data_IF_799587344322
#
_entry.id   IF_799587344322
#
_cell.length_a   1.000
_cell.length_b   1.000
_cell.length_c   1.000
_cell.angle_alpha   90.00
_cell.angle_beta   90.00
_cell.angle_gamma   90.00
#
_symmetry.space_group_name_H-M   'P 1'
#
loop_
_entity.id
_entity.type
_entity.pdbx_description
1 polymer ?
#
# COMPACT_ATOMS: atom_id res chain seq x y z
N UNK A 1 11.57 3.96 -12.39
CA UNK A 1 10.91 5.29 -12.84
C UNK A 1 10.51 5.77 -11.07
N UNK A 2 10.39 6.94 -10.85
CA UNK A 2 9.98 7.09 -9.17
C UNK A 2 8.57 7.46 -9.52
N UNK A 3 7.99 7.16 -8.93
CA UNK A 3 6.20 6.90 -8.45
C UNK A 3 6.10 8.22 -7.50
N UNK A 4 4.79 9.03 -7.36
CA UNK A 4 4.69 10.01 -6.23
C UNK A 4 3.28 9.43 -6.19
N UNK A 5 3.00 9.70 -4.50
CA UNK A 5 1.77 9.46 -4.16
C UNK A 5 1.28 10.73 -3.55
N UNK A 6 -0.02 11.23 -3.32
CA UNK A 6 -0.76 12.13 -2.48
C UNK A 6 -1.13 11.69 -1.40
N UNK A 7 -0.52 11.57 0.06
CA UNK A 7 -1.41 11.40 1.23
C UNK A 7 -2.32 13.12 1.46
N UNK A 8 -3.35 13.47 0.89
CA UNK A 8 -3.99 14.28 1.11
C UNK A 8 -2.19 15.84 1.60
N UNK A 9 -2.29 16.13 2.45
CA UNK A 9 -1.26 16.98 2.83
C UNK A 9 0.45 16.75 2.29
N UNK A 10 0.73 15.48 2.05
CA UNK A 10 1.94 15.23 1.60
C UNK A 10 2.13 14.72 0.55
N UNK A 11 3.22 15.03 -0.42
CA UNK A 11 3.52 14.20 -1.47
C UNK A 11 4.89 13.23 -0.83
N UNK A 12 4.84 11.81 -1.25
CA UNK A 12 5.45 11.24 -0.91
C UNK A 12 6.47 10.89 -2.02
N UNK A 13 7.46 10.52 -2.59
CA UNK A 13 8.40 9.95 -3.63
C UNK A 13 8.62 8.61 -3.06
N UNK A 14 7.91 7.37 -3.97
CA UNK A 14 8.28 6.04 -3.68
C UNK A 14 9.50 5.61 -4.82
N UNK A 15 10.70 5.15 -4.15
CA UNK A 15 12.15 4.92 -4.89
C UNK A 15 11.98 3.25 -4.46
N UNK A 16 12.10 2.80 -5.88
CA UNK A 16 12.70 1.27 -6.22
C UNK A 16 13.41 0.24 -4.73
N UNK A 17 14.04 0.91 -3.81
CA UNK A 17 14.75 0.51 -2.71
C UNK A 17 13.85 0.62 -1.50
N UNK A 18 12.99 1.68 -1.46
CA UNK A 18 12.50 1.86 -0.33
C UNK A 18 11.16 1.26 -0.45
N UNK A 19 10.13 0.78 -1.35
CA UNK A 19 9.42 0.76 -2.15
C UNK A 19 9.07 -1.15 -1.99
N UNK A 20 8.33 -1.76 -1.13
CA UNK A 20 7.84 -3.38 -1.86
C UNK A 20 6.60 -3.30 -2.11
N UNK A 21 5.95 -3.97 -3.30
CA UNK A 21 4.54 -3.98 -3.61
C UNK A 21 4.37 -5.80 -2.97
N UNK A 22 3.31 -5.94 -2.03
CA UNK A 22 3.05 -6.77 -1.82
C UNK A 22 1.56 -7.62 -2.33
N UNK A 23 1.34 -8.75 -2.92
CA UNK A 23 0.11 -9.85 -3.01
C UNK A 23 0.04 -10.73 -2.75
N UNK A 24 -1.11 -11.17 -1.90
CA UNK A 24 -1.58 -12.30 -1.57
C UNK A 24 -2.70 -13.42 -2.50
N UNK A 25 -2.48 -14.30 -2.62
CA UNK A 25 -3.38 -15.30 -3.51
C UNK A 25 -4.89 -15.51 -2.65
N UNK A 26 -4.41 -15.64 -1.30
CA UNK A 26 -5.50 -16.70 -0.82
C UNK A 26 -6.36 -15.42 0.34
N UNK A 27 -5.62 -13.96 0.36
CA UNK A 27 -6.62 -12.97 1.22
C UNK A 27 -5.59 -11.62 0.29
N UNK A 28 -6.59 -11.83 -0.89
CA UNK A 28 -6.52 -10.39 -2.10
C UNK A 28 -6.73 -9.14 -1.12
N UNK A 29 -7.60 -8.70 -0.15
CA UNK A 29 -7.86 -7.93 0.82
C UNK A 29 -6.53 -7.10 1.43
N UNK A 30 -5.39 -8.16 1.39
CA UNK A 30 -4.24 -7.50 2.41
C UNK A 30 -3.27 -7.15 1.24
N UNK A 31 -3.61 -7.29 0.15
CA UNK A 31 -2.38 -6.44 -1.06
C UNK A 31 -2.34 -5.25 -0.66
N UNK A 32 -1.35 -4.38 -0.30
CA UNK A 32 -0.39 -3.21 -0.09
C UNK A 32 0.91 -2.50 -0.34
N UNK A 33 0.64 -1.91 -0.90
CA UNK A 33 2.18 -1.19 -0.70
C UNK A 33 3.13 -0.87 0.49
N UNK A 34 3.81 -1.48 0.61
CA UNK A 34 5.08 -1.28 1.77
C UNK A 34 5.95 0.27 1.66
N UNK A 35 6.56 1.03 1.92
CA UNK A 35 7.32 1.84 1.66
C UNK A 35 8.17 2.33 3.35
N UNK A 36 9.64 2.74 3.22
CA UNK A 36 9.88 3.33 3.93
C UNK A 36 10.04 5.35 3.58
N UNK A 37 9.81 6.17 4.68
CA UNK A 37 9.95 7.25 4.42
C UNK A 37 11.09 7.80 5.98
N UNK A 38 12.11 8.04 6.08
CA UNK A 38 12.98 8.26 6.73
C UNK A 38 13.28 6.99 7.91
N UNK A 39 12.53 7.44 9.01
CA UNK A 39 12.76 5.91 10.58
C UNK A 39 11.83 5.34 9.88
N UNK A 40 10.58 5.98 9.56
CA UNK A 40 9.09 4.99 9.66
C UNK A 40 8.52 4.57 8.58
N UNK A 41 8.00 3.59 9.01
CA UNK A 41 7.20 2.57 7.46
C UNK A 41 5.67 2.57 7.63
N UNK A 42 5.61 2.79 6.29
CA UNK A 42 3.86 2.36 5.83
C UNK A 42 3.52 1.72 5.17
N UNK A 43 2.06 0.90 5.03
CA UNK A 43 1.60 0.45 4.68
C UNK A 43 0.49 1.31 4.58
N UNK A 44 0.21 0.75 2.40
CA UNK A 44 -0.77 0.97 1.70
C UNK A 44 -1.35 0.10 1.73
N UNK A 45 -3.35 0.10 2.12
CA UNK A 45 -4.14 -0.65 1.71
C UNK A 45 -4.75 -0.46 0.22
N UNK A 46 -5.75 -1.62 -0.03
CA UNK A 46 -6.68 -0.79 -0.77
C UNK A 46 -6.41 -0.09 -1.79
N UNK A 47 -5.24 -0.44 -2.77
CA UNK A 47 -4.50 0.89 -3.87
C UNK A 47 -4.13 -0.25 -4.43
N UNK A 48 -4.68 -1.11 -5.71
CA UNK A 48 -4.98 -1.96 -6.36
C UNK A 48 -4.73 -1.00 -7.85
N UNK A 49 -4.98 0.08 -8.26
CA UNK A 49 -4.70 0.85 -9.44
C UNK A 49 -3.06 1.00 -8.66
N UNK A 50 -2.49 1.70 -7.68
CA UNK A 50 -1.35 2.02 -7.33
C UNK A 50 -0.70 0.68 -7.46
N UNK A 51 -0.78 0.02 -6.98
CA UNK A 51 -0.21 -1.31 -7.20
C UNK A 51 0.41 -1.91 -8.51
N UNK A 52 -1.19 -1.70 -9.57
CA UNK A 52 -0.63 -2.29 -10.64
C UNK A 52 0.22 -1.51 -11.39
N UNK A 53 -0.08 0.23 -11.45
CA UNK A 53 1.36 1.22 -11.66
C UNK A 53 2.68 1.06 -11.08
N UNK A 54 2.90 0.09 -10.04
CA UNK A 54 4.05 -0.19 -9.57
C UNK A 54 4.53 -0.91 -10.53
N UNK A 55 3.86 -1.99 -10.29
CA UNK A 55 4.23 -3.15 -11.35
C UNK A 55 4.51 -2.98 -12.32
N UNK A 56 4.04 -2.23 -13.33
CA UNK A 56 4.09 -1.64 -14.71
C UNK A 56 5.42 -0.81 -14.80
N UNK A 57 5.53 -0.27 -14.04
CA UNK A 57 7.02 0.62 -13.44
C UNK A 57 8.18 -0.13 -13.24
N UNK A 58 7.85 -1.64 -13.16
CA UNK A 58 9.09 -2.69 -12.69
C UNK A 58 9.26 -2.51 -11.05
N UNK A 59 8.66 -1.92 -10.51
CA UNK A 59 8.57 -2.49 -9.08
C UNK A 59 8.18 -3.62 -8.82
N UNK A 60 9.60 -4.49 -7.69
CA UNK A 60 9.45 -5.69 -7.86
C UNK A 60 8.07 -6.24 -7.10
N UNK A 61 7.25 -6.95 -7.22
CA UNK A 61 5.92 -7.71 -6.93
C UNK A 61 6.59 -9.21 -5.96
N UNK A 62 6.24 -8.64 -4.31
CA UNK A 62 6.11 -10.16 -3.83
C UNK A 62 5.36 -11.47 -3.54
N UNK A 63 4.52 -11.66 -4.45
CA UNK A 63 3.89 -12.87 -4.19
C UNK A 63 3.67 -13.46 -3.82
N UNK A 64 2.71 -13.90 -2.50
CA UNK A 64 2.52 -15.22 -1.28
C UNK A 64 1.35 -15.16 -1.43
N UNK A 65 1.18 -16.26 -0.84
CA UNK A 65 -0.49 -17.48 -0.54
C UNK A 65 -0.69 -16.72 0.91
N UNK A 66 0.21 -16.10 1.61
CA UNK A 66 -0.15 -15.77 3.33
C UNK A 66 0.35 -14.64 3.14
N UNK A 67 -0.32 -13.63 4.32
CA UNK A 67 0.38 -12.61 4.58
C UNK A 67 1.59 -12.45 5.88
N UNK A 68 2.27 -11.58 6.60
CA UNK A 68 3.17 -12.27 8.04
C UNK A 68 1.91 -11.58 8.82
N UNK A 69 2.71 -12.13 9.96
CA UNK A 69 1.62 -10.96 11.03
C UNK A 69 1.67 -9.62 11.02
N UNK A 70 2.98 -8.99 11.06
CA UNK A 70 2.72 -7.98 10.45
C UNK A 70 1.81 -7.33 9.53
N UNK A 71 1.70 -7.64 8.32
CA UNK A 71 0.98 -7.02 7.25
C UNK A 71 -0.58 -7.17 7.61
N UNK A 72 -0.95 -8.59 8.34
CA UNK A 72 -2.38 -8.68 9.10
C UNK A 72 -2.67 -7.72 10.35
N UNK A 73 -1.55 -7.36 11.21
CA UNK A 73 -1.96 -6.49 12.04
C UNK A 73 -2.28 -5.09 11.77
N UNK A 74 -1.36 -4.73 10.29
CA UNK A 74 -1.51 -3.72 9.75
C UNK A 74 -2.86 -3.09 9.49
N UNK A 75 -3.18 -4.14 8.57
CA UNK A 75 -4.87 -4.54 7.97
C UNK A 75 -5.97 -3.85 8.68
N UNK A 76 -5.64 -4.91 10.26
CA UNK A 76 -6.52 -4.97 11.43
C UNK A 76 -6.65 -3.84 11.64
N UNK A 77 -5.68 -2.88 12.05
CA UNK A 77 -5.58 -1.75 12.51
C UNK A 77 -6.28 -0.57 11.42
N UNK A 78 -5.98 -0.84 10.08
CA UNK A 78 -6.34 0.14 8.84
C UNK A 78 -8.22 -0.14 9.31
N UNK A 79 -8.44 -1.23 9.03
CA UNK A 79 -10.09 -1.77 9.11
C UNK A 79 -10.33 -1.07 10.09
N UNK A 80 -9.70 -0.82 11.60
CA UNK A 80 -10.25 -0.69 13.07
C UNK A 80 -10.73 0.60 12.67
N UNK A 81 -8.91 1.01 12.64
CA UNK A 81 -9.25 3.10 12.11
C UNK A 81 -10.58 3.93 11.01
N UNK A 82 -11.02 2.61 10.30
CA UNK A 82 -12.06 2.84 9.33
C UNK A 82 -13.17 2.43 9.81
N UNK A 83 -13.66 1.87 11.03
CA UNK A 83 -15.14 1.92 11.86
C UNK A 83 -15.55 3.11 12.26
N UNK A 84 -14.94 4.54 11.66
CA UNK A 84 -15.27 5.23 12.18
C UNK A 84 -15.24 6.68 10.81
N UNK A 85 -14.22 6.34 9.61
CA UNK A 85 -13.59 7.33 9.23
C UNK A 85 -13.92 5.91 7.77
N UNK A 86 -15.17 6.26 6.93
CA UNK A 86 -15.04 6.07 5.70
C UNK A 86 -14.26 6.60 4.86
N UNK A 87 -13.42 6.63 4.34
CA UNK A 87 -12.29 6.92 3.52
C UNK A 87 -13.43 7.88 2.51
N UNK A 88 -13.64 9.20 2.20
CA UNK A 88 -14.47 9.72 1.50
C UNK A 88 -13.38 9.32 -0.15
N UNK A 89 -14.23 8.43 -0.85
CA UNK A 89 -13.63 7.74 -2.03
C UNK A 89 -12.85 8.76 -2.89
N UNK A 90 -11.92 8.50 -3.21
CA UNK A 90 -11.38 9.19 -4.68
C UNK A 90 -12.18 9.11 -5.91
N UNK A 91 -13.21 9.58 -6.06
CA UNK A 91 -14.30 9.75 -6.65
C UNK A 91 -14.31 11.52 -7.26
N UNK A 92 -14.10 11.16 -8.19
CA UNK A 92 -13.71 12.39 -9.44
C UNK A 92 -13.23 13.91 -9.51
N UNK A 93 -11.90 13.69 -10.52
CA UNK A 93 -11.69 14.93 -11.28
C UNK A 93 -11.18 14.34 -12.32
#
# INVERSE_FOLDING_TARGET
MNLIISTGDEEIVLEHHTCKVYRFRKMPELDHVYYQNGSRYFYVFNCDTLLDNMEANGYQAIVDDYPSDNDYDAYVRHTASHVDEELEELDGN
#
